data_IF_505368089168
#
_entry.id   IF_505368089168
#
_cell.length_a   1.000
_cell.length_b   1.000
_cell.length_c   1.000
_cell.angle_alpha   90.00
_cell.angle_beta   90.00
_cell.angle_gamma   90.00
#
_symmetry.space_group_name_H-M   'P 1'
#
loop_
_entity.id
_entity.type
_entity.pdbx_description
1 polymer ?
#
# COMPACT_ATOMS: atom_id res chain seq x y z
N UNK A 1 -17.36 -7.48 -7.87
CA UNK A 1 -16.61 -6.68 -8.23
C UNK A 1 -15.36 -6.83 -8.13
N UNK A 2 -14.45 -6.70 -8.01
CA UNK A 2 -13.10 -7.27 -7.56
C UNK A 2 -12.44 -6.00 -7.50
N UNK A 3 -12.13 -5.75 -6.06
CA UNK A 3 -11.33 -4.84 -5.12
C UNK A 3 -10.24 -4.21 -5.36
N UNK A 4 -9.48 -4.60 -7.02
CA UNK A 4 -8.25 -4.37 -7.33
C UNK A 4 -7.90 -2.79 -7.76
N UNK A 5 -9.32 -2.30 -8.09
CA UNK A 5 -8.91 -0.70 -8.30
C UNK A 5 -8.98 -0.01 -7.32
N UNK A 6 -9.30 -0.55 -6.00
CA UNK A 6 -8.78 0.42 -4.85
C UNK A 6 -7.52 -0.02 -4.85
N UNK A 7 -6.82 -0.75 -4.65
CA UNK A 7 -5.08 -1.23 -4.00
C UNK A 7 -4.44 -0.34 -5.22
N UNK A 8 -4.45 -0.23 -6.78
CA UNK A 8 -3.75 0.14 -7.59
C UNK A 8 -4.12 1.75 -7.20
N UNK A 9 -5.27 2.53 -7.05
CA UNK A 9 -5.79 3.61 -6.75
C UNK A 9 -4.80 4.07 -5.58
N UNK A 10 -4.50 3.51 -4.04
CA UNK A 10 -3.68 3.17 -3.31
C UNK A 10 -2.39 3.82 -3.65
N UNK A 11 -1.72 3.05 -4.25
CA UNK A 11 -0.46 3.38 -4.90
C UNK A 11 -0.10 4.98 -5.98
N UNK A 12 -1.17 5.25 -6.71
CA UNK A 12 -1.21 5.99 -7.00
C UNK A 12 -1.27 7.56 -6.23
N UNK A 13 -2.21 7.15 -5.61
CA UNK A 13 -1.94 8.03 -4.03
C UNK A 13 -0.67 7.99 -3.29
N UNK A 14 -0.23 7.14 -3.39
CA UNK A 14 1.32 7.29 -2.59
C UNK A 14 2.56 8.29 -3.57
N UNK A 15 2.44 7.50 -4.79
CA UNK A 15 2.64 8.01 -5.86
C UNK A 15 2.69 9.86 -5.71
N UNK A 16 1.35 10.29 -5.72
CA UNK A 16 1.13 11.55 -6.36
C UNK A 16 1.40 12.03 -4.81
N UNK A 17 1.49 11.66 -3.48
CA UNK A 17 2.22 12.32 -2.43
C UNK A 17 3.31 12.63 -2.78
N UNK A 18 4.32 11.57 -2.64
CA UNK A 18 5.45 11.51 -3.04
C UNK A 18 6.37 12.70 -4.15
N UNK A 19 5.19 13.12 -5.37
CA UNK A 19 5.20 14.18 -5.79
C UNK A 19 5.13 15.38 -5.16
N UNK A 20 4.25 15.56 -4.43
CA UNK A 20 4.50 16.91 -3.85
C UNK A 20 5.49 16.62 -2.40
N UNK A 21 5.57 15.63 -1.88
CA UNK A 21 6.86 16.27 -1.26
C UNK A 21 8.54 16.35 -1.86
N UNK A 22 8.02 15.97 -2.97
CA UNK A 22 9.59 16.59 -4.13
C UNK A 22 9.33 17.76 -4.47
N UNK A 23 8.42 18.57 -4.59
CA UNK A 23 8.25 19.66 -4.76
C UNK A 23 8.02 20.66 -3.83
N UNK A 24 8.02 20.53 -2.63
CA UNK A 24 7.75 20.72 -1.01
C UNK A 24 9.32 20.91 -0.97
N UNK A 25 10.07 19.51 -1.14
CA UNK A 25 11.85 19.96 -1.26
C UNK A 25 12.51 20.97 -1.68
N UNK A 26 11.87 21.08 -3.08
CA UNK A 26 12.76 21.82 -4.12
C UNK A 26 12.25 23.72 -4.02
N UNK A 27 11.25 23.58 -2.85
CA UNK A 27 10.65 24.98 -2.35
C UNK A 27 11.22 25.47 -1.06
N UNK A 28 12.28 24.49 -0.29
CA UNK A 28 12.78 24.27 0.56
C UNK A 28 11.32 24.42 1.86
N UNK A 29 10.51 24.25 1.72
CA UNK A 29 9.39 23.53 2.76
C UNK A 29 9.86 21.95 3.25
N UNK A 30 10.60 22.13 4.23
CA UNK A 30 11.08 21.14 4.98
C UNK A 30 9.76 20.59 5.95
N UNK A 31 9.44 21.11 6.61
CA UNK A 31 8.12 20.98 6.99
C UNK A 31 7.10 19.92 6.50
N UNK A 32 6.75 20.37 5.21
CA UNK A 32 5.53 19.94 4.82
C UNK A 32 5.44 19.07 3.85
N UNK A 33 7.72 18.73 3.61
CA UNK A 33 7.95 17.57 2.63
C UNK A 33 8.01 16.47 4.23
N UNK A 34 8.45 16.38 4.92
CA UNK A 34 8.15 15.56 6.00
C UNK A 34 6.80 15.03 6.41
N UNK A 35 5.71 15.78 6.45
CA UNK A 35 4.45 15.76 6.57
C UNK A 35 3.67 14.71 5.36
N UNK A 36 4.24 15.19 4.25
CA UNK A 36 3.83 14.31 2.68
C UNK A 36 4.26 13.24 2.56
N UNK A 37 6.05 12.95 3.17
CA UNK A 37 6.74 11.89 3.26
C UNK A 37 5.94 10.82 4.02
N UNK A 38 5.53 10.78 5.84
CA UNK A 38 5.08 10.56 6.59
C UNK A 38 3.34 9.52 5.68
N UNK A 39 2.79 10.85 5.18
CA UNK A 39 1.32 10.49 4.63
C UNK A 39 1.64 9.25 3.73
N UNK A 40 2.48 9.38 2.69
CA UNK A 40 3.05 8.57 1.86
C UNK A 40 3.25 6.86 2.28
N UNK A 41 4.12 7.27 3.70
CA UNK A 41 4.83 5.59 4.24
C UNK A 41 3.30 4.98 4.90
N UNK A 42 2.30 5.91 5.56
CA UNK A 42 0.92 5.11 6.06
C UNK A 42 0.18 4.86 4.76
N UNK A 43 0.02 4.91 3.86
CA UNK A 43 -0.86 4.35 2.56
C UNK A 43 0.15 3.18 2.17
N UNK A 44 1.23 2.83 2.27
CA UNK A 44 2.23 2.29 1.93
C UNK A 44 2.26 1.29 3.21
N UNK A 45 1.69 1.26 3.71
CA UNK A 45 2.25 0.11 5.32
C UNK A 45 0.53 0.04 5.22
N UNK A 46 -0.65 0.41 4.78
CA UNK A 46 -1.81 0.00 4.94
C UNK A 46 -1.91 -1.38 3.77
N UNK A 47 -1.26 -0.93 2.83
CA UNK A 47 -1.06 -1.70 1.79
C UNK A 47 -0.57 -2.88 1.78
N UNK A 48 0.82 -2.67 2.40
CA UNK A 48 1.48 -3.86 2.63
C UNK A 48 0.72 -4.88 3.61
N UNK A 49 -0.08 -4.36 4.67
CA UNK A 49 -1.20 -5.41 5.63
C UNK A 49 -1.79 -5.88 4.78
N UNK A 50 -2.84 -5.24 3.83
CA UNK A 50 -3.47 -5.39 2.96
C UNK A 50 -3.13 -6.96 2.34
N UNK A 51 -1.52 -6.81 1.46
CA UNK A 51 -0.98 -7.92 0.60
C UNK A 51 -0.71 -9.00 1.96
N UNK A 52 -0.19 -8.76 2.82
CA UNK A 52 0.28 -9.64 3.98
C UNK A 52 -0.91 -10.90 4.40
N UNK A 53 -2.18 -9.90 4.51
CA UNK A 53 -3.64 -10.71 4.79
C UNK A 53 -3.74 -11.81 4.20
N UNK A 54 -3.77 -11.40 2.83
CA UNK A 54 -4.12 -11.71 1.24
C UNK A 54 -3.70 -13.37 1.19
N UNK A 55 -2.09 -13.12 1.39
CA UNK A 55 -1.18 -14.26 1.21
C UNK A 55 -1.66 -14.86 2.46
N UNK A 56 -1.74 -15.25 3.40
CA UNK A 56 -1.91 -15.29 4.55
C UNK A 56 -3.59 -16.40 3.98
N UNK A 57 -4.28 -15.66 3.97
CA UNK A 57 -5.12 -16.18 3.84
C UNK A 57 -5.39 -17.28 2.46
N UNK A 58 -4.45 -17.24 0.95
CA UNK A 58 -3.89 -17.72 0.01
C UNK A 58 -3.15 -19.42 0.60
N UNK A 59 -2.73 -18.88 1.46
CA UNK A 59 -2.17 -20.11 2.17
C UNK A 59 -2.16 -20.91 3.02
N UNK A 60 -3.48 -20.42 4.00
CA UNK A 60 -4.07 -21.51 4.89
C UNK A 60 -5.31 -22.17 3.64
N UNK A 61 -5.55 -22.01 2.33
CA UNK A 61 -6.54 -21.93 1.72
C UNK A 61 -5.85 -23.29 1.11
N UNK A 62 -4.58 -23.50 0.43
CA UNK A 62 -3.78 -24.04 0.04
C UNK A 62 -3.40 -25.68 1.10
N UNK A 63 -3.42 -25.18 2.45
CA UNK A 63 -3.04 -25.98 3.08
C UNK A 63 -3.95 -26.49 3.51
N UNK A 64 -5.53 -26.64 3.57
CA UNK A 64 -6.65 -27.11 3.40
C UNK A 64 -7.30 -27.62 2.22
N UNK A 65 -6.48 -27.13 1.02
CA UNK A 65 -6.87 -27.89 -0.37
C UNK A 65 -5.88 -29.47 -0.24
N UNK A 66 -4.69 -29.55 0.15
CA UNK A 66 -4.01 -30.37 0.30
C UNK A 66 -4.01 -31.65 1.32
N UNK A 67 -5.01 -31.14 2.63
CA UNK A 67 -5.31 -32.16 3.40
C UNK A 67 -6.43 -32.74 3.17
N UNK A 68 -7.49 -31.99 2.22
CA UNK A 68 -8.60 -32.83 1.35
C UNK A 68 -8.37 -32.96 0.46
N UNK A 69 -7.60 -33.97 -0.18
CA UNK A 69 -7.33 -34.39 -1.67
C UNK A 69 -8.60 -34.94 -2.14
N UNK A 70 -9.15 -34.59 -2.97
CA UNK A 70 -10.32 -35.77 -3.41
C UNK A 70 -10.10 -36.53 -4.15
#
# INVERSE_FOLDING_TARGET
>A
MFNDDSQISRVEVAINVLNRAKQQLNEHDYASAQVMVALARQVLEDLQLNFDLHFQAETMLEQLLRQFPR
#
